data_IF_192487138900
#
_entry.id   IF_192487138900
#
_cell.length_a   1.000
_cell.length_b   1.000
_cell.length_c   1.000
_cell.angle_alpha   90.00
_cell.angle_beta   90.00
_cell.angle_gamma   90.00
#
_symmetry.space_group_name_H-M   'P 1'
#
loop_
_entity.id
_entity.type
_entity.pdbx_description
1 polymer ?
#
# COMPACT_ATOMS: atom_id res chain seq x y z
N UNK A 1 14.64 12.69 8.28
CA UNK A 1 15.75 12.02 9.41
C UNK A 1 16.41 12.07 8.31
N UNK A 2 17.57 12.82 9.30
CA UNK A 2 19.05 12.87 8.73
C UNK A 2 19.53 11.58 8.66
N UNK A 3 20.46 10.92 7.70
CA UNK A 3 20.88 9.40 7.59
C UNK A 3 22.38 9.42 7.90
N UNK A 4 22.71 9.23 8.85
CA UNK A 4 23.94 9.02 9.58
C UNK A 4 24.75 7.85 9.02
N UNK A 5 25.79 8.04 8.14
CA UNK A 5 26.56 6.88 7.32
C UNK A 5 27.77 6.24 7.74
N UNK A 6 26.97 5.64 8.86
CA UNK A 6 28.55 4.97 9.24
C UNK A 6 29.03 3.62 8.55
N UNK A 7 29.86 3.41 7.88
CA UNK A 7 30.55 2.98 7.00
C UNK A 7 31.45 1.34 8.16
N UNK A 8 30.42 0.17 8.61
CA UNK A 8 31.45 -0.68 9.41
C UNK A 8 31.63 -2.09 8.43
N UNK A 9 32.53 -2.19 8.25
CA UNK A 9 32.81 -3.60 7.67
C UNK A 9 33.10 -4.51 8.93
N UNK A 10 32.85 -5.60 9.38
CA UNK A 10 33.54 -6.76 9.26
C UNK A 10 32.82 -8.03 10.08
N UNK A 11 33.06 -8.91 9.07
CA UNK A 11 33.07 -10.42 9.59
C UNK A 11 32.73 -10.96 10.81
N UNK A 12 31.42 -11.83 10.18
CA UNK A 12 31.33 -13.61 11.11
C UNK A 12 30.23 -14.34 9.59
N UNK A 13 30.85 -15.47 9.08
CA UNK A 13 29.73 -16.35 8.25
C UNK A 13 29.52 -17.35 9.14
N UNK A 14 28.13 -17.67 9.54
CA UNK A 14 27.38 -18.36 10.32
C UNK A 14 26.11 -18.15 10.28
N UNK A 15 24.97 -19.46 9.76
CA UNK A 15 23.85 -18.92 10.19
C UNK A 15 22.82 -18.99 8.56
N UNK A 16 22.64 -19.62 7.63
CA UNK A 16 21.76 -20.04 6.30
C UNK A 16 20.58 -19.60 7.33
N UNK A 17 19.92 -18.52 7.15
CA UNK A 17 18.87 -17.62 7.70
C UNK A 17 18.50 -17.28 6.05
N UNK A 18 17.47 -17.71 5.51
CA UNK A 18 16.70 -17.12 4.38
C UNK A 18 16.47 -15.92 4.52
N UNK A 19 17.45 -15.03 4.43
CA UNK A 19 17.34 -13.03 4.12
C UNK A 19 16.83 -13.57 2.76
N UNK A 20 15.90 -13.46 2.26
CA UNK A 20 15.08 -12.84 1.46
C UNK A 20 14.93 -11.61 1.64
N UNK A 21 15.66 -10.89 2.41
CA UNK A 21 15.86 -9.49 2.20
C UNK A 21 14.96 -9.09 1.36
N UNK A 22 13.95 -8.52 1.08
CA UNK A 22 13.43 -8.13 -0.22
C UNK A 22 13.96 -7.01 -0.59
N UNK A 23 14.96 -7.29 -1.69
CA UNK A 23 15.47 -6.22 -2.20
C UNK A 23 14.35 -5.25 -3.14
N UNK A 24 13.32 -4.60 -2.22
CA UNK A 24 12.56 -3.86 -3.38
C UNK A 24 13.10 -2.49 -2.99
N UNK A 25 13.10 -1.73 -4.15
CA UNK A 25 13.52 -0.26 -4.14
C UNK A 25 12.65 0.28 -3.29
N UNK A 26 13.46 1.96 -3.07
CA UNK A 26 12.70 2.94 -2.50
C UNK A 26 11.43 3.23 -2.93
N UNK A 27 11.14 3.02 -4.47
CA UNK A 27 9.87 3.61 -4.93
C UNK A 27 8.98 2.29 -4.84
N UNK A 28 9.31 1.48 -4.82
CA UNK A 28 8.44 0.46 -4.58
C UNK A 28 7.96 0.10 -3.27
N UNK A 29 8.66 0.25 -2.01
CA UNK A 29 8.90 0.49 -0.69
C UNK A 29 8.36 1.67 -0.38
N UNK A 30 8.17 2.76 -1.07
CA UNK A 30 7.53 3.52 -0.78
C UNK A 30 5.67 3.17 -1.36
N UNK A 31 5.33 3.02 -2.34
CA UNK A 31 4.55 2.69 -2.92
C UNK A 31 3.66 1.78 -2.05
N UNK A 32 4.43 0.61 -1.68
CA UNK A 32 3.81 -0.39 -0.72
C UNK A 32 3.21 0.17 0.83
N UNK A 33 4.35 0.99 1.00
CA UNK A 33 3.81 1.73 2.69
C UNK A 33 3.09 2.85 1.95
N UNK A 34 2.60 3.69 1.02
CA UNK A 34 1.41 4.09 0.79
C UNK A 34 0.13 3.72 0.83
N UNK A 35 0.15 2.73 -0.16
CA UNK A 35 -0.84 1.71 -0.26
C UNK A 35 -1.49 1.10 0.86
N UNK A 36 -0.72 0.57 1.57
CA UNK A 36 -0.58 -0.35 2.89
C UNK A 36 -1.68 0.61 3.67
N UNK A 37 -1.24 1.54 3.99
CA UNK A 37 -1.56 2.95 5.00
C UNK A 37 -2.68 3.49 4.12
N UNK A 38 -3.37 3.72 3.01
CA UNK A 38 -4.51 3.81 2.70
C UNK A 38 -5.28 3.16 2.80
N UNK A 39 -4.80 1.34 2.83
CA UNK A 39 -5.92 0.74 2.56
C UNK A 39 -6.49 0.34 4.49
N UNK A 40 -5.78 0.59 4.93
CA UNK A 40 -5.51 0.28 6.49
C UNK A 40 -6.76 1.71 7.16
N UNK A 41 -6.19 3.01 6.52
CA UNK A 41 -6.96 4.06 6.93
C UNK A 41 -9.00 4.23 6.41
N UNK A 42 -8.65 3.64 5.31
CA UNK A 42 -10.25 3.13 5.08
C UNK A 42 -10.81 2.41 5.65
N UNK A 43 -10.01 1.23 5.98
CA UNK A 43 -11.34 0.52 7.31
C UNK A 43 -11.30 0.80 8.48
N UNK A 44 -10.59 1.79 9.37
CA UNK A 44 -10.13 2.08 10.20
C UNK A 44 -11.63 2.97 9.96
N UNK A 45 -11.68 4.06 9.64
CA UNK A 45 -12.88 5.06 8.95
C UNK A 45 -13.99 4.39 8.08
N UNK A 46 -14.23 3.28 7.79
CA UNK A 46 -15.10 2.76 7.17
C UNK A 46 -16.53 3.56 7.84
N UNK A 47 -16.84 3.41 8.15
CA UNK A 47 -18.18 3.70 9.10
C UNK A 47 -18.49 5.41 7.98
N UNK A 48 -17.15 6.22 8.60
CA UNK A 48 -17.31 7.82 8.36
C UNK A 48 -17.15 7.71 6.81
N UNK A 49 -16.27 6.97 6.10
CA UNK A 49 -16.69 7.53 4.78
C UNK A 49 -17.67 6.57 4.37
N UNK A 50 -18.05 5.35 4.94
CA UNK A 50 -19.51 4.96 3.80
C UNK A 50 -20.36 6.10 3.86
N UNK A 51 -20.75 6.78 4.99
CA UNK A 51 -21.77 8.10 4.85
C UNK A 51 -21.43 9.13 3.59
N UNK A 52 -20.26 8.88 3.00
CA UNK A 52 -19.93 10.16 2.20
C UNK A 52 -19.11 9.29 0.72
N UNK A 53 -20.17 8.09 0.62
CA UNK A 53 -19.52 6.96 -0.30
C UNK A 53 -20.03 7.84 -1.98
N UNK A 54 -20.72 7.98 -1.69
CA UNK A 54 -21.77 9.05 -3.29
C UNK A 54 -21.20 9.85 -3.58
N UNK A 55 -20.58 11.09 -2.60
CA UNK A 55 -19.76 11.98 -3.12
C UNK A 55 -18.36 11.90 -3.53
N UNK A 56 -17.66 10.86 -2.91
CA UNK A 56 -16.41 10.43 -3.05
C UNK A 56 -16.53 9.76 -4.36
N UNK A 57 -17.19 8.58 -4.70
CA UNK A 57 -17.23 8.29 -6.46
C UNK A 57 -17.60 9.24 -7.19
N UNK A 58 -18.03 10.51 -6.95
CA UNK A 58 -18.29 11.42 -8.07
C UNK A 58 -17.03 12.48 -7.86
N UNK A 59 -16.20 12.43 -6.81
CA UNK A 59 -14.89 13.06 -6.73
C UNK A 59 -13.85 12.86 -7.03
N UNK A 60 -13.94 11.20 -6.43
CA UNK A 60 -12.33 11.12 -5.94
C UNK A 60 -11.95 9.62 -6.77
N UNK A 61 -12.95 8.63 -6.49
CA UNK A 61 -12.96 7.47 -7.36
C UNK A 61 -13.54 7.37 -8.64
N UNK A 62 -13.53 8.70 -9.57
CA UNK A 62 -13.21 8.73 -10.75
C UNK A 62 -12.58 8.10 -11.98
N UNK A 63 -12.73 7.88 -12.95
CA UNK A 63 -12.34 7.15 -13.72
C UNK A 63 -10.58 7.13 -14.50
N UNK A 64 -10.27 8.28 -13.54
CA UNK A 64 -8.79 8.87 -13.97
C UNK A 64 -8.14 8.34 -12.86
N UNK A 65 -8.80 7.93 -11.50
CA UNK A 65 -8.06 7.79 -10.19
C UNK A 65 -6.74 6.21 -10.25
N UNK A 66 -5.91 5.98 -9.94
CA UNK A 66 -4.95 5.20 -10.46
C UNK A 66 -5.34 3.81 -9.54
N UNK A 67 -5.14 2.34 -10.51
CA UNK A 67 -6.38 1.14 -10.22
C UNK A 67 -5.85 0.86 -9.04
N UNK A 68 -4.62 1.19 -8.40
CA UNK A 68 -3.82 0.66 -7.18
C UNK A 68 -4.27 1.33 -6.17
N UNK A 69 -4.73 2.70 -5.95
CA UNK A 69 -5.30 3.27 -5.39
C UNK A 69 -6.71 3.01 -5.10
N UNK A 70 -7.55 2.52 -6.09
CA UNK A 70 -8.93 2.29 -6.20
C UNK A 70 -9.27 0.79 -5.33
N UNK A 71 -8.26 0.34 -6.05
CA UNK A 71 -8.17 -0.86 -5.57
C UNK A 71 -7.33 -1.43 -3.72
N UNK A 72 -6.60 -0.33 -3.12
CA UNK A 72 -6.08 -0.56 -1.94
C UNK A 72 -7.20 0.04 -0.72
N UNK A 73 -8.34 1.21 -1.44
CA UNK A 73 -9.14 1.72 -0.62
C UNK A 73 -10.45 1.14 -0.25
N UNK A 74 -11.11 0.36 -1.47
CA UNK A 74 -12.02 -0.56 -1.87
C UNK A 74 -11.98 -1.45 -1.00
N UNK A 75 -10.71 -2.51 -0.95
CA UNK A 75 -10.15 -3.53 0.05
C UNK A 75 -10.32 -2.75 1.20
N UNK A 76 -9.88 -2.01 2.02
CA UNK A 76 -10.12 -1.19 3.42
C UNK A 76 -11.64 -1.22 3.44
N UNK A 77 -12.66 -0.64 2.56
CA UNK A 77 -13.93 -0.55 2.78
C UNK A 77 -14.86 -1.34 2.88
N UNK A 78 -13.99 -2.60 2.44
CA UNK A 78 -14.53 -4.77 2.20
C UNK A 78 -15.93 -4.15 0.30
N UNK A 79 -15.47 -3.00 -0.12
CA UNK A 79 -16.31 -2.84 -1.36
C UNK A 79 -16.19 -3.66 -2.47
N UNK A 80 -16.56 -4.52 -2.79
CA UNK A 80 -16.76 -4.95 -4.00
C UNK A 80 -15.86 -4.49 -5.59
N UNK A 81 -14.85 -4.83 -5.77
CA UNK A 81 -14.22 -3.85 -6.91
C UNK A 81 -15.09 -5.39 -7.99
N UNK A 82 -15.53 -5.53 -9.00
CA UNK A 82 -15.83 -5.74 -10.27
C UNK A 82 -14.28 -5.83 -10.76
N UNK A 83 -13.69 -6.36 -10.27
CA UNK A 83 -12.41 -7.04 -12.00
C UNK A 83 -12.64 -8.02 -12.61
N UNK A 84 -13.52 -7.13 -13.60
CA UNK A 84 -13.93 -8.66 -15.19
C UNK A 84 -12.60 -9.52 -14.68
N UNK A 85 -12.69 -10.51 -14.39
CA UNK A 85 -11.85 -11.80 -14.80
C UNK A 85 -12.06 -12.33 -16.52
N UNK A 86 -11.20 -12.04 -16.99
CA UNK A 86 -10.81 -12.09 -18.26
C UNK A 86 -9.81 -13.18 -18.02
N UNK A 87 -10.32 -14.24 -18.13
CA UNK A 87 -9.70 -15.65 -18.39
C UNK A 87 -10.13 -16.32 -19.41
#
# INVERSE_FOLDING_TARGET
>A
MEIDNENGDNSEPNGQNRNKGYNVGELEQWCLCTLGYLKSFSRQYATEIWSHIAMLDEEVFTWDIHPLIRKAAFSGLCRFTSEKSHL
#
